data_IF_855115683453
#
_entry.id   IF_855115683453
#
_cell.length_a   1.000
_cell.length_b   1.000
_cell.length_c   1.000
_cell.angle_alpha   90.00
_cell.angle_beta   90.00
_cell.angle_gamma   90.00
#
_symmetry.space_group_name_H-M   'P 1'
#
loop_
_entity.id
_entity.type
_entity.pdbx_description
1 polymer ?
#
# COMPACT_ATOMS: atom_id res chain seq x y z
N UNK A 1 19.97 -2.05 2.66
CA UNK A 1 19.69 -3.07 1.81
C UNK A 1 18.34 -3.68 3.00
N UNK A 2 17.18 -4.08 2.13
CA UNK A 2 16.16 -4.82 3.13
C UNK A 2 16.62 -6.35 3.74
N UNK A 3 16.49 -6.31 5.16
CA UNK A 3 16.91 -7.51 5.31
C UNK A 3 15.22 -8.23 5.88
N UNK A 4 15.26 -9.38 6.32
CA UNK A 4 13.81 -9.96 6.83
C UNK A 4 14.36 -10.10 8.08
N UNK A 5 13.31 -9.54 8.65
CA UNK A 5 13.08 -9.53 9.97
C UNK A 5 13.41 -11.28 10.62
N UNK A 6 14.66 -11.82 11.57
CA UNK A 6 14.71 -12.75 12.33
C UNK A 6 13.27 -13.25 12.66
N UNK A 7 12.86 -12.26 13.39
CA UNK A 7 11.24 -13.16 13.91
C UNK A 7 9.93 -12.70 13.12
N UNK A 8 10.26 -12.78 11.66
CA UNK A 8 9.13 -12.51 10.68
C UNK A 8 8.22 -14.26 11.04
N UNK A 9 6.76 -14.18 11.59
CA UNK A 9 6.28 -14.68 11.55
C UNK A 9 5.96 -15.62 10.08
N UNK A 10 5.92 -17.09 10.11
CA UNK A 10 5.69 -17.91 9.15
C UNK A 10 4.54 -17.41 8.44
N UNK A 11 3.16 -17.11 8.95
CA UNK A 11 1.88 -17.06 8.20
C UNK A 11 1.88 -15.54 7.58
N UNK A 12 2.63 -15.04 7.79
CA UNK A 12 2.79 -13.59 7.44
C UNK A 12 3.88 -13.41 6.27
N UNK A 13 4.87 -14.61 6.39
CA UNK A 13 6.27 -14.25 5.30
C UNK A 13 6.16 -14.39 4.04
N UNK A 14 5.37 -14.91 3.25
CA UNK A 14 4.46 -14.14 1.54
C UNK A 14 4.51 -12.83 1.24
N UNK A 15 4.38 -11.94 2.84
CA UNK A 15 4.03 -10.85 2.78
C UNK A 15 5.28 -9.54 3.46
N UNK A 16 6.42 -10.27 3.38
CA UNK A 16 7.51 -9.52 3.94
C UNK A 16 8.14 -8.78 3.19
N UNK A 17 8.10 -8.74 2.10
CA UNK A 17 8.38 -7.81 0.95
C UNK A 17 7.42 -6.21 1.16
N UNK A 18 6.41 -6.18 2.12
CA UNK A 18 5.85 -4.79 2.47
C UNK A 18 6.15 -4.42 3.79
N UNK A 19 6.87 -5.51 4.26
CA UNK A 19 7.36 -4.85 5.65
C UNK A 19 8.55 -3.79 5.84
N UNK A 20 8.07 -3.22 6.88
CA UNK A 20 9.16 -1.24 6.46
C UNK A 20 8.99 -0.15 6.19
N UNK A 21 9.15 0.75 6.27
CA UNK A 21 8.73 2.07 5.26
C UNK A 21 9.03 2.23 4.02
N UNK A 22 8.10 2.53 3.45
CA UNK A 22 7.93 2.82 2.08
C UNK A 22 7.72 4.61 1.85
N UNK A 23 8.36 5.10 0.67
CA UNK A 23 7.66 6.52 0.28
C UNK A 23 7.57 7.01 -1.20
N UNK A 24 6.36 7.25 -1.78
CA UNK A 24 6.25 7.78 -2.85
C UNK A 24 6.00 8.93 -3.46
N UNK A 25 5.26 8.69 -4.78
CA UNK A 25 4.11 9.84 -5.37
C UNK A 25 3.17 8.70 -6.15
N UNK A 26 2.19 9.33 -6.56
CA UNK A 26 0.84 8.34 -7.19
C UNK A 26 0.03 9.93 -8.02
N UNK A 27 -0.88 9.83 -8.45
CA UNK A 27 -2.31 10.47 -9.18
C UNK A 27 -3.37 10.27 -8.38
N UNK A 28 -4.28 11.03 -8.27
CA UNK A 28 -5.71 11.01 -7.63
C UNK A 28 -6.54 11.63 -8.82
N UNK A 29 -6.85 10.61 -9.27
CA UNK A 29 -8.17 11.05 -10.53
C UNK A 29 -9.32 11.29 -9.70
N UNK A 30 -9.67 12.54 -10.56
CA UNK A 30 -11.03 13.22 -10.11
C UNK A 30 -11.95 13.15 -11.25
N UNK A 31 -12.90 12.80 -11.07
CA UNK A 31 -14.22 12.78 -12.11
C UNK A 31 -14.12 14.52 -12.83
N UNK A 32 -14.32 14.26 -14.06
CA UNK A 32 -14.42 15.74 -15.63
C UNK A 32 -13.26 16.51 -14.69
N UNK A 33 -12.20 16.44 -14.10
CA UNK A 33 -10.57 16.92 -13.71
C UNK A 33 -9.46 16.79 -14.05
N UNK A 34 -8.47 17.16 -14.15
CA UNK A 34 -6.97 16.56 -14.28
C UNK A 34 -6.80 16.10 -13.32
N UNK A 35 -5.54 14.93 -13.45
CA UNK A 35 -5.48 14.04 -12.40
C UNK A 35 -4.41 14.98 -11.43
N UNK A 36 -4.52 14.82 -10.04
CA UNK A 36 -3.64 15.10 -8.90
C UNK A 36 -2.64 14.89 -8.30
N UNK A 37 -1.50 15.40 -8.50
CA UNK A 37 -0.28 14.40 -8.20
C UNK A 37 -0.57 14.37 -6.37
N UNK A 38 -0.03 13.11 -6.11
CA UNK A 38 -0.15 12.81 -4.23
C UNK A 38 1.18 12.50 -4.22
N UNK A 39 1.31 12.56 -2.65
CA UNK A 39 2.71 12.09 -2.02
C UNK A 39 2.23 11.14 -1.14
N UNK A 40 2.91 9.51 -0.77
CA UNK A 40 2.79 8.49 -0.57
C UNK A 40 3.35 8.18 0.75
N UNK A 41 2.92 7.66 2.02
CA UNK A 41 3.59 7.17 3.08
C UNK A 41 3.17 5.83 3.31
N UNK A 42 3.84 4.54 3.30
CA UNK A 42 2.86 3.33 3.83
C UNK A 42 4.74 2.40 4.76
N UNK A 43 3.82 2.25 5.73
CA UNK A 43 4.56 1.26 6.82
C UNK A 43 3.82 0.24 7.09
N UNK A 44 4.61 -1.00 6.80
CA UNK A 44 4.27 -2.56 6.99
C UNK A 44 5.10 -2.97 8.23
N UNK A 45 4.06 -3.44 9.27
CA UNK A 45 4.45 -3.68 10.48
C UNK A 45 4.15 -5.41 11.02
N UNK A 46 5.21 -5.86 12.27
CA UNK A 46 4.24 -7.37 11.92
C UNK A 46 3.99 -6.91 13.83
N UNK A 47 2.67 -7.30 13.43
CA UNK A 47 1.44 -7.42 14.61
C UNK A 47 1.15 -8.78 15.27
N UNK A 48 1.94 -9.79 16.04
CA UNK A 48 1.70 -10.83 16.24
C UNK A 48 1.89 -11.49 15.24
N UNK A 49 0.49 -12.60 14.25
CA UNK A 49 0.54 -13.33 13.01
C UNK A 49 0.18 -12.78 11.65
N UNK A 50 0.01 -11.26 12.03
CA UNK A 50 -0.69 -10.36 11.46
C UNK A 50 0.53 -9.18 10.69
N UNK A 51 -0.01 -8.59 9.39
CA UNK A 51 1.12 -7.53 9.34
C UNK A 51 -0.12 -6.41 9.36
N UNK A 52 0.67 -4.76 10.18
CA UNK A 52 -0.50 -3.70 9.98
C UNK A 52 0.12 -3.16 9.13
N UNK A 53 -0.41 -2.70 8.16
CA UNK A 53 -0.29 -1.81 7.08
C UNK A 53 -0.45 -0.29 7.62
N UNK A 54 0.26 0.93 7.49
CA UNK A 54 -0.46 1.91 7.68
C UNK A 54 -0.12 2.39 6.29
N UNK A 55 -0.91 3.49 5.59
CA UNK A 55 -0.75 4.35 5.29
C UNK A 55 -1.25 6.23 5.07
N UNK A 56 -0.38 6.71 4.52
CA UNK A 56 -0.77 8.43 4.98
C UNK A 56 -0.76 8.76 3.10
N UNK A 57 -1.62 9.38 2.66
CA UNK A 57 -1.81 10.27 1.54
C UNK A 57 -1.75 11.70 1.73
N UNK A 58 -0.50 12.32 1.13
CA UNK A 58 -1.07 14.00 1.33
C UNK A 58 -0.95 14.31 -0.23
N UNK A 59 -1.72 15.60 -0.24
CA UNK A 59 -1.91 16.87 -1.42
C UNK A 59 -0.51 16.80 -1.78
N UNK A 60 0.03 16.88 -2.91
CA UNK A 60 1.15 17.75 -3.18
C UNK A 60 1.41 18.37 -4.47
N UNK A 61 1.55 19.57 -4.74
CA UNK A 61 2.22 20.10 -5.90
C UNK A 61 3.08 20.14 -7.10
N UNK A 62 2.98 19.86 -8.06
CA UNK A 62 3.91 19.48 -9.08
C UNK A 62 4.71 20.54 -9.38
N UNK A 63 5.86 20.68 -9.34
CA UNK A 63 6.73 21.86 -9.85
C UNK A 63 7.19 21.63 -10.91
N UNK A 64 6.98 20.96 -11.71
CA UNK A 64 7.56 20.19 -13.36
C UNK A 64 6.35 19.22 -13.80
N UNK A 65 6.09 19.51 -15.02
CA UNK A 65 5.39 18.49 -15.77
C UNK A 65 5.91 17.20 -15.32
N UNK A 66 4.65 16.53 -14.70
CA UNK A 66 5.04 14.74 -14.34
C UNK A 66 4.62 13.85 -15.26
N UNK A 67 5.57 13.33 -15.89
CA UNK A 67 5.65 12.04 -15.94
C UNK A 67 5.48 10.73 -15.64
N UNK A 68 4.27 10.33 -15.68
CA UNK A 68 3.72 8.68 -15.23
C UNK A 68 5.05 7.58 -15.24
N UNK A 69 5.65 7.70 -16.03
CA UNK A 69 6.80 6.35 -16.40
C UNK A 69 8.11 6.74 -15.26
N UNK A 70 8.27 8.29 -14.43
CA UNK A 70 9.29 8.16 -13.56
C UNK A 70 9.15 7.34 -12.20
N UNK A 71 10.42 6.49 -12.22
CA UNK A 71 10.56 6.00 -10.38
C UNK A 71 10.17 7.07 -9.69
N UNK A 72 10.20 6.12 -7.96
CA UNK A 72 9.56 6.65 -7.24
C UNK A 72 10.70 8.01 -6.77
N UNK A 73 11.49 7.93 -6.79
CA UNK A 73 12.69 8.96 -6.23
C UNK A 73 12.43 10.19 -7.44
N UNK A 74 12.43 10.17 -8.54
CA UNK A 74 12.11 11.40 -9.77
C UNK A 74 11.32 12.29 -9.36
N UNK A 75 10.08 11.17 -9.25
CA UNK A 75 8.52 11.89 -8.98
C UNK A 75 8.35 12.42 -7.69
N UNK A 76 8.66 11.83 -6.41
CA UNK A 76 8.61 12.73 -4.98
C UNK A 76 9.59 14.01 -5.30
N UNK A 77 10.97 14.38 -6.31
CA UNK A 77 11.95 15.11 -6.52
C UNK A 77 11.11 16.18 -7.06
N UNK A 78 10.11 16.06 -7.67
CA UNK A 78 9.28 17.12 -8.10
C UNK A 78 8.12 17.40 -7.49
N UNK A 79 7.49 17.40 -6.21
CA UNK A 79 6.76 17.47 -5.39
C UNK A 79 7.21 18.58 -4.01
N UNK A 80 6.12 19.08 -3.97
CA UNK A 80 6.14 20.28 -2.57
C UNK A 80 4.99 19.66 -2.31
N UNK A 81 5.43 18.46 -0.98
CA UNK A 81 4.51 18.02 -0.03
C UNK A 81 3.54 18.78 0.69
N UNK A 82 2.07 18.67 0.61
CA UNK A 82 1.21 19.33 1.29
C UNK A 82 0.45 18.83 2.77
N UNK A 83 -0.88 19.29 2.73
CA UNK A 83 -1.29 18.70 4.55
C UNK A 83 -1.90 16.62 4.07
N UNK A 84 -2.13 16.20 5.15
CA UNK A 84 -2.41 14.83 4.99
C UNK A 84 -3.75 14.87 4.38
N UNK A 85 -4.00 13.82 3.44
CA UNK A 85 -5.75 13.93 2.78
C UNK A 85 -6.51 12.54 3.50
N UNK A 86 -5.23 11.61 3.84
CA UNK A 86 -6.00 10.04 4.22
C UNK A 86 -5.08 9.53 4.88
N UNK A 87 -5.42 8.59 6.06
CA UNK A 87 -4.86 7.92 6.79
C UNK A 87 -5.62 6.77 6.66
N UNK A 88 -5.13 5.47 6.45
CA UNK A 88 -5.95 4.41 6.29
C UNK A 88 -4.55 3.18 7.16
N UNK A 89 -5.85 2.45 8.01
CA UNK A 89 -4.64 1.44 8.81
C UNK A 89 -5.32 0.26 8.79
N UNK A 90 -4.44 -0.84 8.13
CA UNK A 90 -5.07 -1.87 7.76
C UNK A 90 -4.63 -3.56 8.70
N UNK A 91 -4.76 -3.88 9.10
CA UNK A 91 -4.27 -5.26 9.64
C UNK A 91 -4.86 -7.08 8.51
N UNK A 92 -3.83 -6.92 8.01
CA UNK A 92 -3.26 -7.97 6.80
C UNK A 92 -3.48 -9.19 7.62
N UNK A 93 -4.03 -10.61 6.93
CA UNK A 93 -3.93 -11.88 7.72
C UNK A 93 -3.56 -12.99 6.12
N UNK A 94 -2.63 -14.02 6.06
CA UNK A 94 -3.01 -14.92 4.84
C UNK A 94 -3.39 -15.92 5.96
N UNK A 95 -4.27 -16.77 4.76
CA UNK A 95 -4.96 -18.02 5.16
C UNK A 95 -4.06 -19.61 5.15
N UNK A 96 -4.17 -20.58 5.65
CA UNK A 96 -3.14 -21.66 6.13
C UNK A 96 -2.79 -21.78 4.45
N UNK A 97 -1.34 -21.72 4.02
CA UNK A 97 -1.25 -22.97 2.98
C UNK A 97 -1.26 -24.41 2.82
N UNK A 98 -1.00 -25.00 1.76
CA UNK A 98 -0.30 -26.13 1.88
C UNK A 98 0.13 -26.67 2.56
N UNK A 99 1.25 -26.21 3.30
CA UNK A 99 2.34 -26.57 3.77
C UNK A 99 3.30 -27.05 3.29
N UNK A 100 3.56 -27.37 1.60
CA UNK A 100 4.05 -27.45 0.97
C UNK A 100 5.32 -26.36 0.35
N UNK A 101 6.55 -26.52 0.46
CA UNK A 101 7.39 -25.60 -0.50
C UNK A 101 7.10 -25.57 -1.65
N UNK A 102 6.74 -24.37 -2.49
CA UNK A 102 6.79 -24.49 -4.17
C UNK A 102 8.10 -24.50 -4.40
N UNK A 103 8.11 -25.14 -5.41
CA UNK A 103 9.73 -25.28 -6.46
C UNK A 103 9.94 -24.07 -6.56
N UNK A 104 11.54 -23.91 -6.95
CA UNK A 104 12.15 -22.47 -7.32
C UNK A 104 11.19 -21.91 -8.66
N UNK A 105 11.10 -20.73 -8.30
CA UNK A 105 10.48 -19.80 -9.58
C UNK A 105 8.79 -19.93 -9.52
N UNK A 106 7.70 -20.74 -8.14
CA UNK A 106 6.96 -20.83 -8.45
C UNK A 106 6.65 -20.27 -7.12
N UNK A 107 5.00 -19.78 -7.07
CA UNK A 107 4.78 -19.34 -5.87
C UNK A 107 2.93 -19.80 -5.29
N UNK A 108 3.05 -20.11 -4.49
CA UNK A 108 1.72 -20.42 -3.68
C UNK A 108 0.74 -19.15 -3.43
N UNK A 109 -0.20 -19.04 -4.13
CA UNK A 109 -1.50 -18.59 -4.14
C UNK A 109 -1.94 -18.21 -2.76
N UNK A 110 -2.37 -17.60 -1.89
CA UNK A 110 -2.38 -17.64 -0.53
C UNK A 110 -3.45 -16.40 -0.68
N UNK A 111 -4.79 -17.22 0.02
CA UNK A 111 -6.10 -16.27 0.22
C UNK A 111 -5.60 -15.56 1.55
N UNK A 112 -6.02 -14.11 1.44
CA UNK A 112 -6.14 -13.20 2.53
C UNK A 112 -7.49 -12.44 2.89
N UNK A 113 -7.40 -12.15 4.15
CA UNK A 113 -8.73 -11.01 4.70
C UNK A 113 -7.45 -10.02 5.38
N UNK A 114 -8.19 -8.39 5.21
CA UNK A 114 -7.90 -7.71 6.05
C UNK A 114 -8.74 -6.60 6.33
N UNK A 115 -8.69 -6.13 7.32
CA UNK A 115 -10.05 -5.25 7.98
C UNK A 115 -8.82 -4.26 8.43
N UNK A 116 -9.83 -3.00 8.50
CA UNK A 116 -9.18 -1.72 8.64
C UNK A 116 -10.03 -0.61 8.78
N UNK A 117 -9.53 0.97 9.08
CA UNK A 117 -10.21 1.86 8.49
C UNK A 117 -9.59 2.94 8.25
N UNK A 118 -10.33 4.16 7.86
CA UNK A 118 -9.76 5.30 6.77
C UNK A 118 -10.12 6.58 7.20
N UNK A 119 -9.62 7.43 7.66
CA UNK A 119 -9.93 8.51 8.25
C UNK A 119 -11.07 9.69 7.01
N UNK A 120 -11.07 8.99 6.00
CA UNK A 120 -12.52 9.42 5.37
C UNK A 120 -13.14 9.20 5.26
N UNK A 121 -13.56 8.61 6.44
CA UNK A 121 -14.82 7.64 6.96
C UNK A 121 -15.36 6.39 6.54
N UNK A 122 -14.46 5.54 6.01
CA UNK A 122 -14.94 4.12 5.94
C UNK A 122 -14.23 3.54 6.78
N UNK A 123 -14.66 2.24 6.93
CA UNK A 123 -13.94 0.60 7.78
C UNK A 123 -14.91 -0.09 6.49
N UNK A 124 -13.34 -0.79 6.66
CA UNK A 124 -13.83 -2.28 5.79
C UNK A 124 -13.05 -3.40 6.14
N UNK A 125 -13.91 -4.43 5.41
CA UNK A 125 -13.21 -6.00 5.46
C UNK A 125 -12.77 -6.23 4.07
N UNK A 126 -11.84 -7.03 3.86
CA UNK A 126 -11.38 -6.80 2.61
C UNK A 126 -10.75 -8.84 2.24
N UNK A 127 -11.22 -9.13 1.44
CA UNK A 127 -10.91 -10.72 0.76
C UNK A 127 -10.06 -10.65 -0.58
N UNK A 128 -8.97 -11.56 -0.65
CA UNK A 128 -7.99 -11.50 -1.51
C UNK A 128 -6.97 -12.73 -1.79
N UNK A 129 -6.06 -12.45 -2.45
CA UNK A 129 -5.12 -12.92 -2.37
C UNK A 129 -3.33 -12.45 -2.60
N UNK A 130 -2.78 -13.01 -1.90
CA UNK A 130 -1.39 -12.81 -2.15
C UNK A 130 -0.49 -14.27 -3.37
N UNK A 131 0.25 -13.61 -4.49
CA UNK A 131 0.69 -14.34 -5.04
C UNK A 131 2.08 -14.10 -5.34
N UNK A 132 3.21 -14.40 -4.79
CA UNK A 132 4.70 -14.21 -4.55
C UNK A 132 4.43 -12.89 -4.10
N UNK A 133 5.27 -11.35 -4.90
CA UNK A 133 5.60 -10.53 -4.35
C UNK A 133 3.98 -9.16 -5.05
N UNK A 134 2.64 -10.03 -5.08
CA UNK A 134 1.41 -9.57 -5.87
C UNK A 134 0.67 -9.62 -4.65
N UNK A 135 -0.02 -8.79 -4.47
CA UNK A 135 -1.33 -8.62 -3.57
C UNK A 135 -2.74 -8.14 -4.62
N UNK A 136 -3.98 -8.48 -4.42
CA UNK A 136 -4.77 -8.11 -5.03
C UNK A 136 -6.18 -8.37 -3.87
N UNK A 137 -6.81 -7.30 -3.57
CA UNK A 137 -7.61 -7.69 -2.33
C UNK A 137 -9.57 -6.58 -2.76
N UNK A 138 -10.65 -6.66 -3.11
CA UNK A 138 -11.47 -6.29 -2.84
C UNK A 138 -11.95 -6.18 -1.29
N UNK A 139 -13.27 -5.37 -1.41
CA UNK A 139 -13.67 -5.17 -0.29
C UNK A 139 -15.37 -6.25 -0.43
N UNK A 140 -15.39 -6.97 0.58
CA UNK A 140 -16.48 -7.56 0.73
C UNK A 140 -17.70 -7.04 1.84
N UNK A 141 -17.27 -6.04 3.26
CA UNK A 141 -17.81 -5.37 3.52
C UNK A 141 -17.51 -4.16 3.69
N UNK A 142 -18.18 -2.89 3.84
CA UNK A 142 -17.88 -1.48 3.63
C UNK A 142 -18.91 -0.91 4.52
N UNK A 143 -18.29 -0.09 5.64
CA UNK A 143 -19.34 0.51 6.38
C UNK A 143 -18.88 1.83 6.27
N UNK A 144 -19.62 3.13 5.90
CA UNK A 144 -19.56 3.81 5.71
C UNK A 144 -20.20 5.08 6.67
N UNK A 145 -19.56 6.25 7.20
CA UNK A 145 -20.03 7.10 7.75
C UNK A 145 -20.71 8.28 7.39
N UNK A 146 -22.05 8.79 7.79
CA UNK A 146 -22.82 9.44 6.96
C UNK A 146 -22.48 10.39 6.16
N UNK A 147 -21.52 11.24 6.72
CA UNK A 147 -21.02 12.01 5.85
C UNK A 147 -19.92 11.74 4.28
N UNK A 148 -19.56 10.47 4.44
CA UNK A 148 -18.04 10.24 3.39
C UNK A 148 -18.90 9.82 2.21
N UNK A 149 -18.68 9.61 0.94
CA UNK A 149 -19.26 9.60 -0.41
C UNK A 149 -19.94 7.85 -0.33
N UNK A 150 -20.42 7.86 -0.95
CA UNK A 150 -21.31 6.84 -1.45
C UNK A 150 -20.61 5.59 -2.39
N UNK A 151 -19.91 4.16 -2.03
CA UNK A 151 -19.20 3.52 -2.90
C UNK A 151 -20.08 1.82 -2.70
N UNK A 152 -19.66 1.32 -3.40
CA UNK A 152 -20.39 -0.05 -3.28
C UNK A 152 -19.21 -0.84 -2.49
N UNK A 153 -17.87 -0.52 -3.72
CA UNK A 153 -17.25 -1.53 -3.62
C UNK A 153 -15.43 -0.99 -3.73
N UNK A 154 -14.29 -1.28 -3.03
CA UNK A 154 -13.04 -0.90 -3.38
C UNK A 154 -12.52 -2.25 -3.84
N UNK A 155 -11.79 -1.94 -4.19
CA UNK A 155 -10.05 -2.89 -5.22
C UNK A 155 -9.05 -2.46 -4.97
N UNK A 156 -8.22 -3.55 -4.91
CA UNK A 156 -6.22 -2.46 -4.74
C UNK A 156 -5.92 -3.66 -4.91
N UNK A 157 -4.65 -3.79 -5.90
CA UNK A 157 -3.70 -4.27 -5.95
C UNK A 157 -2.42 -3.76 -5.67
N UNK A 158 -1.28 -4.43 -4.96
CA UNK A 158 0.12 -4.26 -4.75
C UNK A 158 1.13 -4.86 -5.73
N UNK A 159 2.20 -4.50 -6.27
CA UNK A 159 2.81 -5.12 -6.56
C UNK A 159 4.21 -4.87 -7.14
N UNK A 160 5.09 -5.77 -6.36
CA UNK A 160 6.97 -4.89 -6.67
C UNK A 160 7.47 -5.50 -7.65
N UNK A 161 7.81 -4.64 -8.00
CA UNK A 161 8.48 -4.33 -9.88
C UNK A 161 9.75 -3.46 -9.64
N UNK A 162 11.14 -4.26 -9.86
CA UNK A 162 11.75 -3.34 -10.33
C UNK A 162 12.62 -2.86 -8.97
N UNK A 163 12.16 -3.08 -7.76
CA UNK A 163 12.40 -2.77 -6.50
C UNK A 163 11.31 -1.61 -5.74
N UNK A 164 10.40 -1.52 -6.56
CA UNK A 164 9.45 -0.38 -6.38
C UNK A 164 8.03 -0.79 -5.93
N UNK A 165 7.34 -0.63 -4.92
CA UNK A 165 5.90 -0.89 -4.84
C UNK A 165 4.98 -0.15 -5.57
N UNK A 166 4.83 -0.94 -6.56
CA UNK A 166 3.64 0.01 -7.65
C UNK A 166 1.76 -0.74 -6.56
N UNK A 167 1.38 0.33 -6.69
CA UNK A 167 -0.16 0.02 -6.24
C UNK A 167 -1.33 0.51 -7.38
N UNK A 168 -2.47 0.12 -7.01
CA UNK A 168 -3.41 0.69 -7.59
C UNK A 168 -4.97 0.79 -6.65
N UNK A 169 -5.86 1.85 -6.65
CA UNK A 169 -6.96 1.56 -5.64
C UNK A 169 -8.17 2.01 -6.56
N UNK A 170 -9.08 1.04 -6.68
CA UNK A 170 -10.17 1.20 -6.83
C UNK A 170 -11.34 1.68 -6.50
N UNK A 171 -12.21 2.38 -6.86
CA UNK A 171 -14.08 2.72 -6.25
C UNK A 171 -14.76 2.36 -7.16
N UNK A 172 -16.02 1.92 -7.25
CA UNK A 172 -16.78 1.42 -7.51
C UNK A 172 -18.42 2.61 -6.77
N UNK A 173 -18.95 2.65 -7.79
CA UNK A 173 -20.24 3.94 -7.06
C UNK A 173 -21.10 3.20 -7.67
N UNK A 174 -21.91 3.68 -7.35
CA UNK A 174 -23.82 2.83 -7.30
C UNK A 174 -24.68 2.64 -9.06
N UNK A 175 -23.31 3.40 -9.79
CA UNK A 175 -23.56 2.91 -11.27
C UNK A 175 -23.08 1.79 -11.74
N UNK A 176 -22.07 0.95 -10.60
CA UNK A 176 -21.34 -0.37 -11.34
C UNK A 176 -19.96 0.14 -12.14
N UNK A 177 -20.00 0.98 -12.34
CA UNK A 177 -18.41 1.96 -12.97
C UNK A 177 -17.21 1.52 -12.20
N UNK A 178 -16.39 0.54 -12.45
CA UNK A 178 -15.12 0.90 -11.50
C UNK A 178 -13.87 1.83 -12.02
N UNK A 179 -13.47 2.76 -11.53
CA UNK A 179 -12.68 3.68 -11.99
C UNK A 179 -11.34 3.68 -10.95
N UNK A 180 -10.11 3.91 -11.46
CA UNK A 180 -8.71 4.25 -10.84
C UNK A 180 -8.85 5.49 -10.18
N UNK A 181 -9.25 5.54 -9.05
CA UNK A 181 -8.82 6.80 -7.92
C UNK A 181 -7.84 7.09 -7.98
N UNK A 182 -6.80 6.13 -7.36
CA UNK A 182 -5.66 6.56 -6.80
C UNK A 182 -4.49 5.33 -7.33
N UNK A 183 -3.44 5.59 -7.62
CA UNK A 183 -2.24 4.54 -8.21
C UNK A 183 -1.23 5.32 -8.25
N UNK A 184 -0.37 4.77 -7.74
CA UNK A 184 1.09 4.65 -7.49
C UNK A 184 2.57 4.04 -7.63
N UNK A 185 3.79 4.68 -7.09
CA UNK A 185 4.40 3.91 -6.73
C UNK A 185 5.16 4.34 -5.54
N UNK A 186 6.09 3.39 -4.97
CA UNK A 186 6.68 3.85 -3.36
C UNK A 186 8.39 2.92 -3.70
N UNK A 187 8.98 4.07 -3.27
CA UNK A 187 10.66 3.21 -2.59
C UNK A 187 11.01 3.00 -1.38
N UNK A 188 11.72 1.67 -0.90
CA UNK A 188 11.97 1.87 0.44
C UNK A 188 12.20 2.67 0.72
N UNK A 189 12.25 2.83 1.95
CA UNK A 189 13.39 4.36 2.87
C UNK A 189 14.10 3.40 3.57
N UNK A 190 15.33 3.32 3.35
CA UNK A 190 16.70 3.13 3.81
C UNK A 190 16.80 3.45 5.53
N UNK A 191 16.26 3.17 6.83
CA UNK A 191 16.43 2.90 7.95
C UNK A 191 17.97 3.28 8.43
N UNK A 192 18.12 4.43 8.12
CA UNK A 192 19.62 4.43 9.15
C UNK A 192 19.57 4.33 10.19
N UNK A 193 20.65 2.96 10.82
CA UNK A 193 20.96 2.90 12.25
C UNK A 193 21.60 3.68 13.05
N UNK A 194 20.59 4.92 13.35
CA UNK A 194 21.38 6.19 14.29
C UNK A 194 22.52 5.24 15.56
N UNK A 195 22.89 4.32 15.58
CA UNK A 195 23.17 3.45 16.43
C UNK A 195 24.98 3.58 16.38
N UNK A 196 25.40 4.10 15.52
CA UNK A 196 26.69 4.19 15.10
C UNK A 196 27.74 5.48 15.57
N UNK A 197 26.81 6.58 16.04
CA UNK A 197 27.15 7.77 16.20
C UNK A 197 27.59 7.80 18.47
N UNK A 198 28.05 6.98 18.75
CA UNK A 198 27.90 7.28 20.09
C UNK A 198 29.71 6.95 20.88
N UNK A 199 30.12 6.03 20.23
CA UNK A 199 31.56 5.79 20.37
C UNK A 199 33.05 6.72 19.99
N UNK A 200 32.84 7.83 19.95
CA UNK A 200 33.80 8.23 19.80
C UNK A 200 34.18 10.09 20.63
N UNK A 201 34.13 9.45 21.78
CA UNK A 201 34.71 10.94 23.07
C UNK A 201 35.73 10.20 23.68
#
# INVERSE_FOLDING_TARGET
MFSIPENLPLEIAPLAWMLGPWKGWGMLSIDEGDDQPIYEEAEGTICGKQMKLVTRIYSATACESIDPIWDAARGIAALEVGEVMREETLYVSLLPGSGVLPEPGHYETREMVAQGAQSDGYSARWVGRSMGPRIQMETDLLIRDPEAAEFERFSRMYGLVAGEMLWANERQGNDHESHVELSGRLMRVDVVDETEQKDGE
#
